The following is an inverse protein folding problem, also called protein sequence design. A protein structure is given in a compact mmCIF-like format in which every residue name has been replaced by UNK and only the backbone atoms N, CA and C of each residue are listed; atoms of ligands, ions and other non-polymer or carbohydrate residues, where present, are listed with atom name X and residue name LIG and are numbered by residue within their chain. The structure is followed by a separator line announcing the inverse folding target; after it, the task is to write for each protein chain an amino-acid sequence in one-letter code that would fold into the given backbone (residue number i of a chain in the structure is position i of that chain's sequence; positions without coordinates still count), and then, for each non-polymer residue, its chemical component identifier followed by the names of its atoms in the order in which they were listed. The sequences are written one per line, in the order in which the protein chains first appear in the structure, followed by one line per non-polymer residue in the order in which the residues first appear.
data_IF_758644353191
#
_entry.id   IF_758644353191
#
_cell.length_a   1.000
_cell.length_b   1.000
_cell.length_c   1.000
_cell.angle_alpha   90.00
_cell.angle_beta   90.00
_cell.angle_gamma   90.00
#
_symmetry.space_group_name_H-M   'P 1'
#
loop_
_entity.id
_entity.type
_entity.pdbx_description
1 polymer ?
#
# COMPACT_ATOMS: atom_id res chain seq x y z
N UNK A 1 -12.20 1.23 -15.99
CA UNK A 1 -11.46 1.16 -14.78
C UNK A 1 -10.63 1.89 -13.81
N UNK A 2 -10.57 3.49 -14.23
CA UNK A 2 -10.09 4.33 -13.48
C UNK A 2 -11.64 5.23 -12.68
N UNK A 3 -12.33 5.20 -13.74
CA UNK A 3 -13.38 5.46 -12.61
C UNK A 3 -14.20 4.72 -12.14
N UNK A 4 -14.04 3.41 -11.76
CA UNK A 4 -14.91 2.54 -11.09
C UNK A 4 -13.74 2.48 -9.76
N UNK A 5 -12.29 3.24 -9.65
CA UNK A 5 -11.21 3.01 -8.97
C UNK A 5 -11.98 4.44 -7.91
N UNK A 6 -12.01 5.48 -8.68
CA UNK A 6 -12.45 6.91 -8.49
C UNK A 6 -13.96 6.96 -7.59
N UNK A 7 -14.78 5.76 -7.64
CA UNK A 7 -16.00 5.42 -7.17
C UNK A 7 -15.82 5.03 -5.54
N UNK A 8 -14.27 4.00 -5.82
CA UNK A 8 -14.35 3.25 -3.96
C UNK A 8 -13.24 4.46 -3.53
N UNK A 9 -12.07 5.16 -3.96
CA UNK A 9 -11.52 5.92 -3.60
C UNK A 9 -11.08 7.25 -4.61
N UNK A 10 -11.39 7.92 -4.41
CA UNK A 10 -11.33 9.02 -5.09
C UNK A 10 -10.42 10.36 -5.20
N UNK A 11 -9.22 9.99 -4.26
CA UNK A 11 -7.90 10.43 -4.31
C UNK A 11 -7.74 10.11 -5.39
N UNK A 12 -7.49 9.19 -6.22
CA UNK A 12 -6.64 8.56 -7.22
C UNK A 12 -6.94 9.70 -8.68
N UNK A 13 -5.97 10.32 -9.23
CA UNK A 13 -5.92 11.25 -10.04
C UNK A 13 -5.64 10.75 -11.33
N UNK A 14 -5.21 9.86 -11.21
CA UNK A 14 -5.17 8.98 -13.06
C UNK A 14 -4.65 7.37 -12.70
N UNK A 15 -4.83 6.53 -13.71
CA UNK A 15 -4.03 5.40 -14.03
C UNK A 15 -3.73 5.23 -15.06
N UNK A 16 -2.76 4.71 -15.42
CA UNK A 16 -1.88 4.69 -16.67
C UNK A 16 -1.04 3.24 -17.04
N UNK A 17 -1.26 2.83 -17.87
CA UNK A 17 -0.52 1.78 -18.36
C UNK A 17 -1.11 0.35 -17.65
N UNK A 18 -2.12 -0.06 -17.51
CA UNK A 18 -2.69 -1.08 -16.86
C UNK A 18 -2.42 -2.42 -17.72
N UNK A 19 -1.98 -3.23 -17.43
CA UNK A 19 -1.79 -4.52 -17.89
C UNK A 19 -1.64 -5.88 -16.44
N UNK A 20 -2.58 -6.57 -17.35
CA UNK A 20 -2.51 -7.81 -16.59
C UNK A 20 -2.46 -9.07 -17.74
N UNK A 21 -1.86 -9.97 -16.92
CA UNK A 21 -1.25 -11.30 -18.24
C UNK A 21 -1.09 -12.25 -17.12
N UNK A 22 -1.61 -13.66 -17.94
CA UNK A 22 -1.83 -14.51 -16.90
C UNK A 22 -2.48 -16.11 -17.18
N UNK A 23 -3.03 -16.72 -15.93
CA UNK A 23 -3.80 -18.13 -16.60
C UNK A 23 -4.62 -17.94 -15.15
N UNK A 24 -5.65 -19.10 -15.66
CA UNK A 24 -6.75 -19.88 -14.55
C UNK A 24 -6.58 -21.10 -14.77
N UNK A 25 -5.78 -21.86 -13.29
CA UNK A 25 -5.55 -23.42 -13.34
C UNK A 25 -6.77 -23.76 -12.92
N UNK A 26 -7.92 -24.71 -13.40
CA UNK A 26 -8.74 -25.80 -12.33
C UNK A 26 -7.67 -27.14 -12.36
N UNK A 27 -8.03 -27.23 -10.10
CA UNK A 27 -7.06 -28.18 -9.52
C UNK A 27 -8.13 -28.66 -8.53
N UNK A 28 -8.88 -29.81 -8.44
CA UNK A 28 -9.65 -30.44 -7.40
C UNK A 28 -11.05 -29.53 -6.96
N UNK A 29 -11.47 -28.90 -7.68
CA UNK A 29 -12.84 -27.96 -7.05
C UNK A 29 -12.41 -27.02 -7.35
N UNK A 30 -11.13 -26.36 -7.58
CA UNK A 30 -10.42 -25.20 -7.14
C UNK A 30 -10.23 -24.21 -8.76
N UNK A 31 -10.47 -23.01 -8.37
CA UNK A 31 -9.77 -22.03 -9.97
C UNK A 31 -8.96 -21.49 -9.72
N UNK A 32 -7.58 -21.53 -9.81
CA UNK A 32 -6.12 -21.04 -9.16
C UNK A 32 -5.86 -19.85 -10.20
N UNK A 33 -6.25 -18.37 -10.35
CA UNK A 33 -5.75 -17.84 -10.79
C UNK A 33 -4.84 -16.97 -10.60
N UNK A 34 -4.04 -16.72 -11.48
CA UNK A 34 -2.63 -16.12 -10.90
C UNK A 34 -2.11 -15.32 -12.28
N UNK A 35 -1.82 -13.92 -12.31
CA UNK A 35 -1.41 -13.15 -13.17
C UNK A 35 -0.67 -12.25 -12.68
N UNK A 36 0.25 -11.66 -13.50
CA UNK A 36 1.17 -10.41 -13.68
C UNK A 36 0.34 -9.10 -13.52
N UNK A 37 0.22 -8.12 -12.57
CA UNK A 37 -0.34 -6.54 -12.66
C UNK A 37 0.71 -5.84 -12.89
N UNK A 38 0.23 -4.78 -13.86
CA UNK A 38 1.18 -3.60 -13.66
C UNK A 38 0.61 -2.30 -14.32
N UNK A 39 0.68 -1.42 -13.26
CA UNK A 39 -0.02 0.08 -13.88
C UNK A 39 0.84 1.19 -13.23
N UNK A 40 0.57 1.83 -13.53
CA UNK A 40 1.23 3.57 -13.25
C UNK A 40 -0.21 3.94 -12.62
N UNK A 41 -0.05 4.56 -11.33
CA UNK A 41 -1.32 5.16 -10.76
C UNK A 41 -0.66 6.50 -10.38
N UNK A 42 -1.40 7.72 -10.06
CA UNK A 42 -1.17 8.84 -9.96
C UNK A 42 -2.08 9.62 -8.52
N UNK A 43 -1.56 9.41 -7.49
CA UNK A 43 -2.11 10.10 -6.46
C UNK A 43 -1.57 11.37 -5.95
N UNK A 44 -2.63 12.18 -5.25
CA UNK A 44 -1.64 13.73 -4.92
C UNK A 44 -0.83 13.10 -3.67
N UNK A 45 0.18 13.86 -3.50
CA UNK A 45 1.14 14.00 -2.39
C UNK A 45 0.59 13.86 -0.70
N UNK A 46 0.79 13.25 -0.30
CA UNK A 46 0.05 13.36 1.64
C UNK A 46 0.67 14.30 2.15
N UNK A 47 1.60 15.41 1.54
CA UNK A 47 2.27 16.76 2.51
C UNK A 47 1.59 18.03 1.58
N UNK A 48 1.68 17.83 0.19
CA UNK A 48 1.98 18.91 -1.07
C UNK A 48 0.42 19.14 -1.69
N UNK A 49 -0.03 18.28 -2.11
CA UNK A 49 -1.19 17.47 -2.77
C UNK A 49 -0.39 17.81 -4.46
N UNK A 50 0.48 17.93 -4.22
CA UNK A 50 1.14 17.37 -5.61
C UNK A 50 0.58 16.19 -6.17
N UNK A 51 1.02 15.90 -7.47
CA UNK A 51 0.44 14.69 -8.21
C UNK A 51 2.07 13.71 -8.08
N UNK A 52 1.82 12.77 -7.62
CA UNK A 52 2.91 11.71 -7.55
C UNK A 52 2.38 10.79 -8.11
N UNK A 53 3.23 10.11 -9.65
CA UNK A 53 2.61 8.79 -10.43
C UNK A 53 3.94 7.68 -9.99
N UNK A 54 3.60 6.52 -9.44
CA UNK A 54 3.70 5.60 -8.68
C UNK A 54 3.57 4.19 -9.58
N UNK A 55 4.68 3.58 -10.21
CA UNK A 55 4.42 2.68 -11.04
C UNK A 55 4.56 1.16 -10.03
N UNK A 56 3.14 0.32 -10.17
CA UNK A 56 3.66 -1.38 -9.42
C UNK A 56 3.63 -2.17 -10.54
N UNK A 57 3.96 -3.52 -10.09
CA UNK A 57 4.37 -4.98 -10.98
C UNK A 57 4.32 -5.60 -9.73
N UNK A 58 3.40 -6.56 -9.88
CA UNK A 58 3.33 -7.65 -8.85
C UNK A 58 2.81 -9.10 -9.65
N UNK A 59 2.80 -9.97 -9.02
CA UNK A 59 2.16 -11.16 -8.99
C UNK A 59 0.77 -11.54 -8.14
N UNK A 60 -0.28 -11.22 -8.69
CA UNK A 60 -1.55 -11.62 -7.81
C UNK A 60 -2.04 -13.51 -7.58
N UNK A 61 -2.24 -13.74 -6.90
CA UNK A 61 -2.69 -14.99 -6.91
C UNK A 61 -4.10 -15.42 -6.20
N UNK A 62 -5.20 -15.40 -6.70
CA UNK A 62 -6.46 -16.07 -5.56
C UNK A 62 -6.44 -17.15 -6.31
N UNK A 63 -7.20 -17.79 -5.06
CA UNK A 63 -7.80 -19.28 -5.36
C UNK A 63 -9.80 -18.89 -5.41
N UNK A 64 -10.54 -19.74 -6.22
CA UNK A 64 -11.87 -19.34 -5.97
C UNK A 64 -12.43 -21.13 -5.97
N UNK A 65 -13.69 -20.77 -5.54
CA UNK A 65 -14.53 -21.88 -5.11
C UNK A 65 -16.13 -22.36 -5.83
N UNK A 66 -16.60 -22.81 -6.64
CA UNK A 66 -17.85 -22.70 -6.64
C UNK A 66 -18.77 -22.98 -5.38
N UNK A 67 -19.73 -22.06 -5.05
CA UNK A 67 -20.43 -22.14 -3.97
C UNK A 67 -21.05 -23.80 -3.83
N UNK A 68 -21.44 -24.29 -4.76
CA UNK A 68 -21.99 -25.77 -4.88
C UNK A 68 -20.74 -26.70 -3.98
N UNK A 69 -19.30 -26.35 -4.33
CA UNK A 69 -18.36 -26.77 -3.34
C UNK A 69 -17.76 -26.57 -2.50
N UNK A 70 -18.15 -25.51 -2.04
CA UNK A 70 -18.07 -24.95 -0.47
C UNK A 70 -18.14 -25.18 0.67
N UNK A 71 -19.34 -25.93 0.33
CA UNK A 71 -19.62 -27.24 1.67
C UNK A 71 -19.01 -28.30 1.92
N UNK A 72 -17.83 -29.08 0.78
CA UNK A 72 -17.16 -30.08 1.04
C UNK A 72 -15.61 -29.66 1.46
N UNK A 73 -15.60 -28.38 1.22
CA UNK A 73 -14.02 -27.45 1.63
C UNK A 73 -14.34 -26.28 2.79
N UNK A 74 -15.03 -26.57 4.07
CA UNK A 74 -15.51 -25.26 5.39
C UNK A 74 -13.95 -24.84 5.36
N UNK A 75 -13.04 -25.79 6.04
CA UNK A 75 -11.71 -25.30 6.59
C UNK A 75 -11.10 -24.12 5.68
N UNK A 76 -11.25 -24.29 3.95
CA UNK A 76 -10.50 -23.49 3.17
C UNK A 76 -11.66 -22.22 3.02
N UNK A 77 -12.60 -22.49 3.14
CA UNK A 77 -13.51 -21.07 3.06
C UNK A 77 -13.68 -20.24 4.83
N UNK A 78 -13.45 -21.09 5.73
CA UNK A 78 -13.64 -20.60 7.09
C UNK A 78 -12.26 -19.70 7.55
N UNK A 79 -11.38 -20.23 6.90
CA UNK A 79 -10.14 -19.78 6.73
C UNK A 79 -9.86 -18.18 5.31
N UNK A 80 -10.78 -17.98 5.10
CA UNK A 80 -10.59 -17.36 4.19
C UNK A 80 -9.33 -17.19 2.78
N UNK A 81 -9.01 -18.49 2.74
CA UNK A 81 -8.13 -18.83 1.99
C UNK A 81 -8.51 -18.95 0.25
N UNK A 82 -10.40 -18.97 0.31
CA UNK A 82 -10.23 -19.02 -1.50
C UNK A 82 -12.37 -17.95 -1.48
N UNK A 83 -11.91 -17.49 -2.37
CA UNK A 83 -13.37 -16.67 -2.72
C UNK A 83 -14.21 -17.67 -3.35
N UNK A 84 -15.19 -17.33 -2.91
CA UNK A 84 -16.57 -18.05 -3.81
C UNK A 84 -17.05 -17.23 -4.77
N UNK A 85 -17.43 -18.24 -5.55
CA UNK A 85 -17.94 -17.91 -7.19
C UNK A 85 -19.52 -18.45 -6.92
N UNK A 86 -20.01 -17.38 -6.88
CA UNK A 86 -21.94 -17.34 -7.42
C UNK A 86 -22.36 -17.48 -8.45
N UNK A 87 -21.25 -18.08 -9.56
CA UNK A 87 -21.75 -18.24 -11.18
C UNK A 87 -20.72 -18.82 -12.04
N UNK A 88 -20.49 -19.16 -12.93
CA UNK A 88 -19.56 -20.01 -13.41
C UNK A 88 -18.21 -19.08 -14.08
N UNK A 89 -18.28 -17.83 -13.85
CA UNK A 89 -17.67 -16.61 -14.06
C UNK A 89 -16.58 -16.09 -13.12
N UNK A 90 -15.27 -15.65 -13.01
CA UNK A 90 -14.47 -14.90 -12.61
C UNK A 90 -14.35 -13.38 -13.26
N UNK A 91 -15.06 -12.92 -12.49
CA UNK A 91 -14.41 -10.87 -13.18
C UNK A 91 -12.95 -10.50 -12.86
N UNK A 92 -12.12 -11.12 -13.94
CA UNK A 92 -10.44 -10.38 -14.01
C UNK A 92 -10.61 -8.80 -13.32
N UNK A 93 -12.04 -8.22 -13.96
CA UNK A 93 -11.72 -6.58 -13.65
C UNK A 93 -12.25 -6.41 -11.93
N UNK A 94 -12.77 -7.38 -11.55
CA UNK A 94 -12.73 -6.92 -9.91
C UNK A 94 -11.51 -6.83 -9.39
N UNK A 95 -11.55 -8.55 -9.78
CA UNK A 95 -9.95 -8.72 -9.26
C UNK A 95 -8.87 -7.65 -9.30
N UNK A 96 -8.76 -7.12 -10.56
CA UNK A 96 -7.47 -5.87 -10.46
C UNK A 96 -7.63 -5.06 -9.80
N UNK A 97 -9.54 -4.18 -9.68
CA UNK A 97 -9.71 -3.37 -9.26
C UNK A 97 -9.41 -3.51 -7.43
N UNK A 98 -9.75 -4.43 -6.63
CA UNK A 98 -9.35 -4.74 -5.39
C UNK A 98 -8.27 -4.98 -4.88
N UNK A 99 -7.61 -5.77 -6.04
CA UNK A 99 -6.03 -5.67 -5.81
C UNK A 99 -5.21 -4.10 -6.23
N UNK A 100 -5.33 -3.48 -6.41
CA UNK A 100 -5.03 -1.96 -6.66
C UNK A 100 -5.53 -1.21 -5.63
N UNK A 101 -6.97 -1.38 -5.58
CA UNK A 101 -7.18 -0.66 -4.38
C UNK A 101 -6.29 -1.18 -2.84
N UNK A 102 -5.78 -2.17 -2.89
CA UNK A 102 -5.31 -2.76 -1.34
C UNK A 102 -4.14 -2.30 -1.43
N UNK A 103 -3.59 -1.89 -2.40
CA UNK A 103 -2.07 -1.86 -3.31
C UNK A 103 -1.89 -0.06 -2.92
N UNK A 104 -2.82 0.72 -2.66
CA UNK A 104 -2.68 2.44 -2.73
C UNK A 104 -1.78 2.21 -1.71
N UNK A 105 -1.03 3.14 -1.44
CA UNK A 105 0.12 3.41 -0.05
C UNK A 105 -0.68 4.33 0.92
N UNK A 106 -0.88 4.18 2.07
CA UNK A 106 -1.17 5.23 2.78
C UNK A 106 -0.85 5.98 3.09
N UNK A 107 0.67 6.74 2.34
CA UNK A 107 1.54 7.60 2.80
C UNK A 107 2.42 7.95 0.96
N UNK A 108 1.96 9.47 0.85
CA UNK A 108 2.31 9.21 -0.71
C UNK A 108 3.21 10.41 -0.53
N UNK A 109 4.81 10.32 -1.26
CA UNK A 109 5.51 11.91 -1.05
C UNK A 109 5.82 12.12 -2.55
N UNK A 110 6.38 13.26 -2.73
CA UNK A 110 7.01 13.51 -4.26
C UNK A 110 8.76 13.35 -3.78
N UNK A 111 9.51 12.67 -5.01
CA UNK A 111 11.03 12.63 -4.39
C UNK A 111 11.83 13.93 -3.56
N UNK A 112 11.21 14.76 -3.91
CA UNK A 112 12.01 16.48 -2.90
C UNK A 112 11.37 16.20 -1.59
N UNK A 113 10.53 15.61 -1.13
CA UNK A 113 9.51 15.49 -0.04
C UNK A 113 9.98 14.17 0.53
N UNK A 114 10.37 13.16 -0.14
CA UNK A 114 10.85 11.95 0.53
C UNK A 114 12.74 12.26 0.74
N UNK A 115 13.14 13.31 0.06
CA UNK A 115 14.78 13.35 -0.02
C UNK A 115 14.63 14.56 1.66
N UNK A 116 13.68 15.34 1.94
CA UNK A 116 13.89 16.02 2.96
C UNK A 116 14.03 17.18 2.39
N UNK A 117 13.98 17.68 1.12
CA UNK A 117 14.87 18.94 0.97
C UNK A 117 13.67 20.17 0.99
N UNK A 118 12.16 19.30 0.76
CA UNK A 118 11.01 20.43 1.20
C UNK A 118 10.58 19.84 2.92
N UNK A 119 10.89 21.24 3.12
CA UNK A 119 10.86 21.61 4.73
C UNK A 119 9.01 22.54 4.76
N UNK A 120 8.15 20.98 4.50
CA UNK A 120 6.83 22.29 4.97
C UNK A 120 6.76 22.49 6.69
N UNK A 121 7.72 23.58 6.53
CA UNK A 121 7.28 24.68 8.20
C UNK A 121 5.89 24.76 8.60
N UNK A 122 5.60 24.33 9.69
CA UNK A 122 4.18 24.84 10.19
C UNK A 122 4.79 26.25 11.24
N UNK A 123 4.14 26.76 11.59
CA UNK A 123 4.47 27.68 12.90
C UNK A 123 5.51 26.71 14.20
N UNK A 124 4.60 25.50 14.30
CA UNK A 124 4.99 24.88 15.41
C UNK A 124 5.53 23.64 15.02
N UNK A 125 5.62 23.18 14.16
CA UNK A 125 6.70 21.51 13.82
C UNK A 125 6.87 21.43 12.15
N UNK A 126 7.98 20.70 12.51
CA UNK A 126 8.47 20.25 10.97
C UNK A 126 8.59 18.77 10.43
N UNK A 127 8.39 19.00 9.19
CA UNK A 127 7.81 17.92 8.29
C UNK A 127 9.11 16.83 8.18
N UNK A 128 9.97 16.42 8.60
CA UNK A 128 11.37 15.56 8.12
C UNK A 128 11.66 14.44 7.52
N UNK A 129 12.36 13.67 6.49
CA UNK A 129 12.06 12.56 6.22
C UNK A 129 13.24 11.67 7.49
N UNK A 130 12.42 10.42 7.54
CA UNK A 130 13.70 9.09 8.16
C UNK A 130 14.89 9.67 8.69
N UNK A 131 15.82 9.63 7.44
CA UNK A 131 17.19 10.07 7.41
C UNK A 131 16.99 11.55 8.41
N UNK A 132 16.61 12.62 7.91
CA UNK A 132 16.76 13.80 8.65
C UNK A 132 16.00 13.47 10.16
N UNK A 133 15.46 13.41 10.12
CA UNK A 133 14.31 12.63 12.07
C UNK A 133 15.13 12.02 12.61
N UNK A 134 15.93 10.74 11.92
CA UNK A 134 16.97 10.18 12.71
C UNK A 134 18.64 10.83 13.29
N UNK A 135 18.91 11.78 12.28
CA UNK A 135 19.87 12.72 12.57
C UNK A 135 19.74 13.55 13.31
N UNK A 136 18.50 14.40 13.19
CA UNK A 136 18.25 15.55 14.41
C UNK A 136 17.80 14.34 15.53
N UNK A 137 17.26 13.39 15.82
CA UNK A 137 17.14 12.42 17.06
C UNK A 137 18.55 12.70 17.66
N UNK A 138 19.46 12.58 16.90
CA UNK A 138 20.92 11.44 17.62
C UNK A 138 21.77 13.01 17.72
N UNK A 139 21.69 14.18 17.38
CA UNK A 139 21.79 15.56 17.70
C UNK A 139 21.21 16.30 19.29
N UNK A 140 20.09 15.95 19.02
CA UNK A 140 19.03 16.06 20.24
C UNK A 140 19.49 15.16 21.64
N UNK A 141 19.66 14.05 20.93
CA UNK A 141 19.98 13.45 21.98
C UNK A 141 21.45 13.78 22.63
N UNK A 142 22.77 14.33 21.79
CA UNK A 142 23.89 14.54 22.44
C UNK A 142 23.96 15.99 23.00
N UNK A 143 23.19 17.03 22.24
CA UNK A 143 23.54 18.52 22.14
C UNK A 143 22.37 19.17 23.26
N UNK A 144 21.12 18.44 23.67
CA UNK A 144 20.01 19.41 24.36
C UNK A 144 18.83 17.89 25.13
N UNK A 145 19.79 17.18 25.56
CA UNK A 145 18.85 15.75 26.39
C UNK A 145 18.52 16.46 27.24
N UNK A 146 17.54 16.70 28.21
CA UNK A 146 17.09 16.66 29.38
C UNK A 146 17.72 15.86 30.57
N UNK A 147 17.82 14.68 30.07
CA UNK A 147 18.25 13.52 30.71
C UNK A 147 20.08 13.35 30.40
N UNK A 148 20.51 14.61 29.58
CA UNK A 148 22.57 14.74 29.52
C UNK A 148 22.75 15.35 31.08
N UNK A 149 21.70 16.30 31.70
CA UNK A 149 21.83 17.03 32.43
C UNK A 149 21.74 16.47 34.00
N UNK A 150 20.87 15.87 33.73
CA UNK A 150 20.56 14.74 34.58
C UNK A 150 21.55 13.65 35.19
N UNK A 151 22.22 12.97 34.29
CA UNK A 151 23.75 12.36 34.25
C UNK A 151 24.76 13.22 34.21
N UNK A 152 24.91 14.51 34.22
CA UNK A 152 25.76 15.50 35.07
C UNK A 152 25.49 15.28 36.26
N UNK A 153 24.43 15.86 36.66
CA UNK A 153 24.08 15.76 37.76
C UNK A 153 24.39 14.61 39.10
N UNK A 154 24.22 13.67 38.55
CA UNK A 154 24.18 12.07 39.12
C UNK A 154 26.12 11.85 38.87
N UNK A 155 26.89 12.17 37.64
CA UNK A 155 28.08 12.20 37.61
C UNK A 155 29.01 13.14 38.50
N UNK A 156 28.74 13.85 38.82
CA UNK A 156 29.49 14.76 40.05
C UNK A 156 29.37 14.26 41.28
N UNK A 157 28.85 12.82 41.29
CA UNK A 157 28.96 12.36 42.52
C UNK A 157 30.69 11.16 42.71
#
# INVERSE_FOLDING_TARGET
MLESIKERYDQVLNLEQLQASGQVVYDNGLYLLDYQLSYDITLPSSRSLEPVTLGFNYLVSETFIQEADAALQKELVEENLVLILNDDTIDLNESILDNILLNIPLRVLTPEEESGQISLSGNDWEVLSEEDFAALKQGEKEASNPFAQLNGLFDDN
#
